data_IF_688308246539
#
_entry.id   IF_688308246539
#
_cell.length_a   1.000
_cell.length_b   1.000
_cell.length_c   1.000
_cell.angle_alpha   90.00
_cell.angle_beta   90.00
_cell.angle_gamma   90.00
#
_symmetry.space_group_name_H-M   'P 1'
#
loop_
_entity.id
_entity.type
_entity.pdbx_description
1 polymer ?
#
# COMPACT_ATOMS: atom_id res chain seq x y z
N UNK A 1 3.33 16.41 20.28
CA UNK A 1 2.64 16.26 19.40
C UNK A 1 1.47 17.42 18.71
N UNK A 2 1.25 18.87 20.06
CA UNK A 2 0.67 19.75 19.49
C UNK A 2 1.62 20.57 17.84
N UNK A 3 3.05 20.17 18.33
CA UNK A 3 3.65 20.78 16.82
C UNK A 3 3.60 20.37 15.88
N UNK A 4 3.44 18.93 15.67
CA UNK A 4 2.93 17.75 14.70
C UNK A 4 2.03 18.49 13.82
N UNK A 5 0.88 17.88 14.98
CA UNK A 5 -0.45 18.45 14.36
C UNK A 5 -0.74 19.62 13.58
N UNK A 6 0.08 20.65 14.24
CA UNK A 6 0.47 22.41 13.88
C UNK A 6 1.11 22.18 12.39
N UNK A 7 2.32 21.40 11.62
CA UNK A 7 2.36 21.24 11.33
C UNK A 7 2.04 20.51 9.89
N UNK A 8 1.21 19.38 9.92
CA UNK A 8 -0.13 18.58 9.71
C UNK A 8 -0.96 19.95 8.81
N UNK A 9 -1.62 20.73 9.77
CA UNK A 9 -2.18 21.45 9.69
C UNK A 9 -2.09 22.67 8.60
N UNK A 10 -0.82 23.37 8.71
CA UNK A 10 -0.27 24.37 7.94
C UNK A 10 0.12 23.36 6.70
N UNK A 11 0.81 22.47 6.56
CA UNK A 11 0.92 21.82 5.05
C UNK A 11 -0.30 22.20 4.57
N UNK A 12 -1.10 21.12 5.01
CA UNK A 12 -2.72 21.16 4.21
C UNK A 12 -3.57 22.36 4.27
N UNK A 13 -3.30 23.53 4.90
CA UNK A 13 -3.77 24.51 4.34
C UNK A 13 -2.72 25.56 3.39
N UNK A 14 -1.57 25.26 3.35
CA UNK A 14 -0.71 25.15 2.25
C UNK A 14 -0.63 24.58 0.77
N UNK A 15 -1.46 22.92 1.03
CA UNK A 15 -2.15 23.07 -0.40
C UNK A 15 -3.33 23.07 -0.33
N UNK A 16 -4.34 23.24 0.08
CA UNK A 16 -5.73 24.12 -0.11
C UNK A 16 -5.43 25.62 -1.12
N UNK A 17 -4.31 26.55 0.04
CA UNK A 17 -3.98 27.44 -0.90
C UNK A 17 -3.49 27.81 -2.20
N UNK A 18 -1.94 26.32 -2.34
CA UNK A 18 -2.34 26.37 -4.09
C UNK A 18 -3.23 26.19 -4.95
N UNK A 19 -4.05 25.53 -4.34
CA UNK A 19 -4.98 24.92 -5.20
C UNK A 19 -6.05 26.29 -5.49
N UNK A 20 -5.90 26.88 -4.76
CA UNK A 20 -6.93 28.17 -4.77
C UNK A 20 -6.35 29.28 -5.37
N UNK A 21 -5.11 29.56 -5.62
CA UNK A 21 -3.82 30.01 -6.56
C UNK A 21 -4.35 29.10 -8.18
N UNK A 22 -4.14 28.31 -8.43
CA UNK A 22 -4.19 27.57 -9.20
C UNK A 22 -5.67 27.46 -10.05
N UNK A 23 -6.74 27.41 -9.14
CA UNK A 23 -7.95 28.07 -9.43
C UNK A 23 -8.32 29.96 -10.18
N UNK A 24 -7.92 30.33 -9.79
CA UNK A 24 -7.60 31.35 -10.33
C UNK A 24 -7.14 32.06 -11.95
N UNK A 25 -6.28 31.05 -12.26
CA UNK A 25 -4.77 31.51 -13.10
C UNK A 25 -5.82 30.56 -14.63
N UNK A 26 -6.82 29.43 -13.92
CA UNK A 26 -6.47 28.51 -15.08
C UNK A 26 -8.58 28.54 -15.50
N UNK A 27 -9.17 29.33 -16.29
CA UNK A 27 -10.43 29.14 -16.45
C UNK A 27 -11.42 29.33 -15.17
N UNK A 28 -12.30 30.41 -15.47
CA UNK A 28 -13.66 29.94 -14.60
C UNK A 28 -14.18 29.27 -13.98
N UNK A 29 -13.78 28.16 -14.19
CA UNK A 29 -14.76 27.09 -13.75
C UNK A 29 -14.76 26.30 -11.93
N UNK A 30 -15.86 27.35 -11.49
CA UNK A 30 -16.31 26.53 -10.04
C UNK A 30 -16.42 25.45 -9.96
N UNK A 31 -15.61 24.84 -8.88
CA UNK A 31 -15.24 23.83 -8.12
C UNK A 31 -16.71 23.04 -8.29
N UNK A 32 -16.99 22.08 -8.75
CA UNK A 32 -17.89 21.17 -8.57
C UNK A 32 -18.62 21.08 -6.98
N UNK A 33 -19.59 20.44 -6.24
CA UNK A 33 -20.00 20.07 -4.81
C UNK A 33 -19.13 18.89 -4.84
N UNK A 34 -19.55 17.79 -5.93
CA UNK A 34 -18.43 16.33 -5.63
C UNK A 34 -16.90 16.89 -5.28
N UNK A 35 -16.48 17.71 -5.98
CA UNK A 35 -14.66 18.49 -5.74
C UNK A 35 -14.46 18.56 -4.68
N UNK A 36 -15.28 19.59 -3.91
CA UNK A 36 -15.00 20.19 -2.78
C UNK A 36 -15.67 18.97 -1.58
N UNK A 37 -16.70 18.32 -1.75
CA UNK A 37 -16.85 16.65 -0.98
C UNK A 37 -15.77 15.62 -1.27
N UNK A 38 -15.08 15.49 -2.13
CA UNK A 38 -13.79 14.50 -1.88
C UNK A 38 -12.34 15.10 -1.51
N UNK A 39 -12.53 16.81 -1.71
CA UNK A 39 -11.25 16.98 -0.54
C UNK A 39 -11.85 17.08 0.92
N UNK A 40 -12.74 17.30 0.86
CA UNK A 40 -12.99 17.29 2.27
C UNK A 40 -12.80 15.82 2.87
N UNK A 41 -13.18 14.93 1.96
CA UNK A 41 -13.11 13.17 2.63
C UNK A 41 -11.87 13.40 2.53
N UNK A 42 -10.94 13.65 1.57
CA UNK A 42 -9.30 13.40 1.39
C UNK A 42 -8.62 13.56 3.17
N UNK A 43 -8.87 14.83 3.41
CA UNK A 43 -8.99 15.71 4.16
C UNK A 43 -9.13 15.05 5.98
N UNK A 44 -10.35 14.42 5.74
CA UNK A 44 -11.22 13.58 6.75
C UNK A 44 -10.49 12.49 7.53
N UNK A 45 -9.87 11.64 6.06
CA UNK A 45 -9.43 10.34 5.99
C UNK A 45 -8.43 10.32 6.29
N UNK A 46 -6.88 11.58 6.12
CA UNK A 46 -6.00 11.70 6.63
C UNK A 46 -5.59 12.08 8.00
N UNK A 47 -6.32 12.43 8.46
CA UNK A 47 -6.83 12.81 10.30
C UNK A 47 -7.26 11.79 10.87
N UNK A 48 -8.12 11.57 10.26
CA UNK A 48 -8.63 10.40 11.28
C UNK A 48 -7.52 8.43 11.00
N UNK A 49 -6.67 9.10 9.73
CA UNK A 49 -5.60 7.55 9.95
C UNK A 49 -4.40 7.86 10.90
N UNK A 50 -4.29 9.51 10.92
CA UNK A 50 -3.40 9.71 12.22
C UNK A 50 -3.67 9.45 13.37
N UNK A 51 -4.88 10.28 13.96
CA UNK A 51 -5.67 9.46 14.99
C UNK A 51 -5.62 8.10 15.27
N UNK A 52 -6.07 6.98 14.33
CA UNK A 52 -6.06 6.00 14.57
C UNK A 52 -5.18 5.40 14.41
N UNK A 53 -3.85 5.84 14.13
CA UNK A 53 -2.33 5.05 14.23
C UNK A 53 -1.71 5.71 15.76
N UNK A 54 -1.62 6.65 16.40
CA UNK A 54 -1.52 7.16 17.28
C UNK A 54 -2.50 6.33 17.89
N UNK A 55 -3.47 6.05 18.20
CA UNK A 55 -3.82 5.01 18.90
C UNK A 55 -3.77 3.90 19.18
N UNK A 56 -3.32 2.97 18.47
CA UNK A 56 -2.81 2.04 17.54
C UNK A 56 -1.54 1.54 18.49
N UNK A 57 -0.36 2.60 17.56
CA UNK A 57 1.03 2.43 17.93
C UNK A 57 1.59 3.04 18.97
N UNK A 58 1.24 4.34 18.92
CA UNK A 58 2.30 5.35 19.90
C UNK A 58 1.53 5.38 21.19
N UNK A 59 0.77 5.53 21.17
CA UNK A 59 -0.20 6.35 22.40
C UNK A 59 0.32 4.98 23.63
N UNK A 60 1.30 5.65 24.69
CA UNK A 60 1.88 4.78 25.65
C UNK A 60 3.25 4.28 25.46
N UNK A 61 3.16 4.90 24.24
CA UNK A 61 5.22 4.41 23.80
C UNK A 61 5.82 5.15 23.83
N UNK A 62 5.47 6.57 24.23
CA UNK A 62 6.01 7.94 23.31
C UNK A 62 7.49 8.22 24.48
N UNK A 63 8.34 8.43 23.45
CA UNK A 63 10.09 8.59 23.98
C UNK A 63 10.07 9.81 23.05
N UNK A 64 11.23 10.73 23.85
CA UNK A 64 12.23 11.66 23.09
C UNK A 64 12.72 10.72 21.62
N UNK A 65 12.56 11.73 20.69
CA UNK A 65 12.65 11.49 19.18
C UNK A 65 14.55 10.65 18.74
N UNK A 66 14.16 9.59 18.13
CA UNK A 66 15.06 8.59 18.33
C UNK A 66 14.75 7.70 16.92
N UNK A 67 16.38 8.00 16.32
CA UNK A 67 16.16 7.03 14.85
C UNK A 67 16.77 5.13 15.32
N UNK A 68 15.82 4.39 14.67
CA UNK A 68 16.05 3.44 14.51
C UNK A 68 17.13 2.87 13.48
N UNK A 69 18.31 1.71 13.69
CA UNK A 69 18.74 1.07 12.46
C UNK A 69 18.09 0.23 12.26
N UNK A 70 17.70 0.47 11.31
CA UNK A 70 17.00 -1.16 10.54
C UNK A 70 17.86 -1.25 9.18
N UNK A 71 17.02 -2.77 9.17
CA UNK A 71 18.06 -2.84 7.54
C UNK A 71 16.61 -3.71 6.83
N UNK A 72 16.68 -3.37 5.39
CA UNK A 72 16.03 -3.62 4.41
C UNK A 72 15.60 -5.32 4.19
N UNK A 73 16.22 -6.03 4.55
CA UNK A 73 16.06 -7.55 4.63
C UNK A 73 16.24 -8.07 5.69
N UNK A 74 17.47 -8.06 6.52
CA UNK A 74 17.80 -8.41 8.21
C UNK A 74 17.38 -7.05 8.75
N UNK A 75 15.69 -6.84 9.08
CA UNK A 75 15.45 -6.44 10.00
C UNK A 75 14.53 -7.40 11.06
N UNK A 76 13.61 -7.10 11.50
CA UNK A 76 12.58 -7.94 12.57
C UNK A 76 11.77 -8.61 12.04
N UNK A 77 11.29 -8.19 10.64
CA UNK A 77 10.31 -8.95 9.80
C UNK A 77 10.59 -9.49 8.29
N UNK A 78 12.18 -9.77 8.36
CA UNK A 78 13.25 -10.50 7.28
C UNK A 78 12.64 -9.46 6.12
N UNK A 79 12.77 -7.94 5.92
CA UNK A 79 11.57 -6.90 5.03
C UNK A 79 10.60 -6.90 4.77
N UNK A 80 9.51 -7.74 5.32
CA UNK A 80 8.43 -7.94 4.69
C UNK A 80 7.48 -6.49 5.41
N UNK A 81 7.83 -5.76 6.28
CA UNK A 81 7.74 -4.43 7.02
C UNK A 81 7.84 -3.24 5.74
N UNK A 82 9.20 -3.42 4.81
CA UNK A 82 9.63 -2.41 3.74
C UNK A 82 8.94 -2.77 2.80
N UNK A 83 8.26 -4.19 2.40
CA UNK A 83 7.14 -4.40 1.17
C UNK A 83 5.79 -3.89 1.74
N UNK A 84 5.63 -3.45 3.15
CA UNK A 84 4.20 -3.14 3.77
C UNK A 84 4.13 -1.57 3.67
N UNK A 85 5.50 -0.55 3.47
CA UNK A 85 5.76 0.50 3.68
C UNK A 85 5.61 0.64 1.97
N UNK A 86 6.45 0.13 1.09
CA UNK A 86 6.21 0.02 -0.25
C UNK A 86 4.79 0.06 -0.95
N UNK A 87 4.33 -0.90 -0.59
CA UNK A 87 2.83 -1.31 -0.99
C UNK A 87 1.48 -0.07 -0.19
N UNK A 88 1.85 -0.04 0.28
CA UNK A 88 1.05 1.29 1.02
C UNK A 88 0.79 2.49 0.16
N UNK A 89 2.31 2.82 0.14
CA UNK A 89 2.25 4.50 -0.13
C UNK A 89 2.25 4.36 -2.46
N UNK A 90 2.23 3.30 -2.31
CA UNK A 90 1.83 2.71 -4.22
C UNK A 90 0.49 2.73 -4.19
N UNK A 91 -0.04 1.82 -3.39
CA UNK A 91 -1.96 2.09 -3.07
C UNK A 91 -1.98 3.04 -2.54
N UNK A 92 -2.16 3.97 -1.85
CA UNK A 92 -2.41 4.74 -1.46
C UNK A 92 -2.82 6.23 -2.72
N UNK A 93 -1.03 6.07 -3.40
CA UNK A 93 -1.26 6.94 -4.54
C UNK A 93 -2.09 6.78 -5.84
N UNK A 94 -2.35 5.30 -5.66
CA UNK A 94 -3.59 4.91 -6.60
C UNK A 94 -4.69 5.37 -6.50
N UNK A 95 -4.92 5.07 -5.17
CA UNK A 95 -6.15 5.18 -4.65
C UNK A 95 -6.69 6.51 -4.91
N UNK A 96 -5.90 7.57 -4.18
CA UNK A 96 -5.85 9.10 -4.25
C UNK A 96 -6.54 9.40 -5.77
N UNK A 97 -5.51 8.64 -6.82
CA UNK A 97 -5.64 9.40 -8.04
C UNK A 97 -6.96 8.47 -8.68
N UNK A 98 -7.59 7.44 -8.37
CA UNK A 98 -8.58 6.87 -8.95
C UNK A 98 -10.06 7.96 -8.44
N UNK A 99 -9.60 8.21 -7.31
CA UNK A 99 -10.86 9.17 -6.69
C UNK A 99 -10.97 10.42 -7.33
N UNK A 100 -9.94 10.95 -7.50
CA UNK A 100 -9.60 12.20 -8.10
C UNK A 100 -10.00 12.29 -9.89
N UNK A 101 -9.93 11.49 -10.64
CA UNK A 101 -10.54 10.84 -12.03
C UNK A 101 -11.93 11.14 -11.81
N UNK A 102 -12.02 10.10 -10.67
CA UNK A 102 -13.81 10.14 -10.63
C UNK A 102 -14.32 11.17 -10.63
N UNK A 103 -14.15 12.01 -9.97
CA UNK A 103 -14.43 13.55 -9.31
C UNK A 103 -14.17 14.73 -10.52
N UNK A 104 -13.53 14.02 -11.76
CA UNK A 104 -13.20 15.03 -12.29
C UNK A 104 -12.08 16.20 -12.41
N UNK A 105 -11.55 15.69 -11.58
CA UNK A 105 -10.27 17.14 -11.52
C UNK A 105 -9.11 16.99 -12.96
N UNK A 106 -8.77 18.14 -12.67
CA UNK A 106 -7.59 18.79 -14.02
C UNK A 106 -6.35 17.57 -13.42
N UNK A 107 -5.56 17.64 -14.10
CA UNK A 107 -4.36 16.75 -14.42
C UNK A 107 -3.44 17.31 -13.68
N UNK A 108 -3.35 18.60 -13.32
CA UNK A 108 -1.83 19.22 -12.72
C UNK A 108 -2.87 18.96 -11.24
N UNK A 109 -3.87 19.20 -10.59
CA UNK A 109 -4.55 19.30 -9.38
C UNK A 109 -4.30 18.03 -9.02
N UNK A 110 -4.66 16.76 -9.61
CA UNK A 110 -4.96 15.50 -9.49
C UNK A 110 -3.37 14.67 -9.06
N UNK A 111 -2.34 15.21 -10.09
CA UNK A 111 -0.97 14.73 -9.58
C UNK A 111 -0.34 15.36 -8.92
N UNK A 112 -0.29 16.60 -8.26
CA UNK A 112 -0.16 17.55 -6.83
C UNK A 112 -1.05 16.47 -5.75
N UNK A 113 -2.15 16.46 -5.57
CA UNK A 113 -2.94 16.07 -4.29
C UNK A 113 -2.54 14.36 -4.50
N UNK A 114 -2.41 13.84 -5.32
CA UNK A 114 -1.83 12.34 -5.66
C UNK A 114 -0.35 11.87 -4.65
N UNK A 115 0.27 12.82 -5.45
CA UNK A 115 1.56 12.44 -4.94
C UNK A 115 1.83 13.11 -3.56
N UNK A 116 1.20 14.00 -3.12
CA UNK A 116 1.15 15.05 -1.71
C UNK A 116 0.84 14.15 -0.83
N UNK A 117 -0.36 13.94 -0.75
CA UNK A 117 -1.54 12.71 0.08
C UNK A 117 -0.55 11.36 1.14
N UNK A 118 0.47 10.85 -0.14
CA UNK A 118 1.08 9.43 0.48
C UNK A 118 2.34 10.12 1.11
N UNK A 119 3.31 11.09 0.58
CA UNK A 119 4.35 11.37 0.86
C UNK A 119 3.90 12.19 2.65
N UNK A 120 2.74 12.55 2.98
CA UNK A 120 2.36 13.33 4.09
C UNK A 120 2.30 12.42 5.39
N UNK A 121 1.98 11.12 4.87
CA UNK A 121 1.26 10.05 5.04
C UNK A 121 2.00 9.24 5.96
N UNK A 122 3.56 8.69 4.62
CA UNK A 122 4.60 8.32 5.32
C UNK A 122 5.26 9.20 6.53
N UNK A 123 5.75 10.48 6.19
CA UNK A 123 6.39 11.46 6.67
C UNK A 123 5.87 10.97 7.90
N UNK A 124 4.34 11.65 8.36
CA UNK A 124 3.30 11.36 9.51
C UNK A 124 3.77 9.94 10.20
N UNK A 125 4.13 8.85 9.86
CA UNK A 125 3.89 7.67 10.28
C UNK A 125 5.59 7.60 11.26
N UNK A 126 6.30 7.90 10.05
CA UNK A 126 8.30 8.18 10.39
C UNK A 126 8.20 9.30 11.62
N UNK A 127 7.55 9.97 11.56
CA UNK A 127 7.99 11.03 12.69
C UNK A 127 7.29 10.67 14.26
N UNK A 128 5.91 9.74 14.03
CA UNK A 128 4.80 8.91 15.17
C UNK A 128 6.15 7.72 15.54
N UNK A 129 6.61 7.42 14.62
CA UNK A 129 7.91 5.88 15.50
C UNK A 129 8.79 6.96 15.33
N UNK A 130 9.17 7.92 15.16
CA UNK A 130 10.67 8.56 15.72
C UNK A 130 10.67 9.21 16.83
N UNK A 131 9.10 9.41 17.35
CA UNK A 131 8.72 10.29 19.17
C UNK A 131 8.38 8.56 19.56
N UNK A 132 8.24 7.27 19.16
CA UNK A 132 7.83 6.21 20.18
C UNK A 132 9.21 5.79 20.33
N UNK A 133 8.70 4.14 20.95
CA UNK A 133 9.70 3.03 21.57
C UNK A 133 10.12 2.51 20.00
N UNK A 134 9.20 2.98 18.66
CA UNK A 134 9.74 2.30 17.40
C UNK A 134 10.92 2.89 16.54
N UNK A 135 11.24 4.39 16.91
CA UNK A 135 12.42 5.17 16.17
C UNK A 135 12.09 5.28 14.47
N UNK A 136 12.67 6.49 13.92
CA UNK A 136 12.48 6.79 13.02
C UNK A 136 13.38 6.17 11.93
N UNK A 137 12.85 5.35 10.74
CA UNK A 137 13.70 4.51 9.68
C UNK A 137 13.86 5.07 8.80
N UNK A 138 14.96 5.04 8.27
CA UNK A 138 15.15 5.71 6.88
C UNK A 138 15.13 4.64 6.20
N UNK A 139 15.33 3.85 6.33
CA UNK A 139 14.73 2.26 5.60
C UNK A 139 13.09 2.49 5.25
N UNK A 140 12.49 2.46 5.89
CA UNK A 140 11.43 2.31 6.13
C UNK A 140 10.15 3.86 4.85
N UNK A 141 11.18 5.01 4.97
CA UNK A 141 10.91 6.31 4.17
C UNK A 141 11.31 5.82 2.76
N UNK A 142 12.14 5.51 3.00
CA UNK A 142 12.82 5.06 1.29
C UNK A 142 11.93 4.13 0.90
N UNK A 143 11.43 3.36 1.30
CA UNK A 143 10.41 1.92 1.32
C UNK A 143 9.36 2.56 0.48
N UNK A 144 9.05 3.53 1.92
CA UNK A 144 7.88 4.75 0.94
C UNK A 144 7.84 5.40 -0.05
N UNK A 145 8.93 5.94 -0.38
CA UNK A 145 9.21 6.95 -1.50
C UNK A 145 9.47 5.91 -2.77
N UNK A 146 9.77 4.73 -2.81
CA UNK A 146 9.74 4.03 -3.78
C UNK A 146 8.86 3.57 -4.52
N UNK A 147 7.60 3.02 -3.62
CA UNK A 147 6.15 2.79 -3.88
C UNK A 147 5.57 3.74 -4.52
N UNK A 148 5.60 5.06 -3.70
CA UNK A 148 4.97 6.33 -4.46
C UNK A 148 5.47 6.28 -5.81
N UNK A 149 6.82 6.21 -5.99
CA UNK A 149 7.56 6.80 -7.13
C UNK A 149 7.31 5.46 -8.13
N UNK A 150 7.20 4.11 -7.64
CA UNK A 150 6.88 3.30 -8.95
C UNK A 150 5.26 3.77 -8.89
N UNK A 151 4.18 4.05 -8.19
CA UNK A 151 3.09 3.97 -9.17
C UNK A 151 3.14 5.43 -9.72
N UNK A 152 3.54 6.50 -9.58
CA UNK A 152 3.70 7.86 -10.83
C UNK A 152 4.18 7.02 -11.90
N UNK A 153 5.35 5.96 -11.72
CA UNK A 153 6.20 5.88 -12.81
C UNK A 153 5.07 4.71 -14.00
N UNK A 154 4.26 3.81 -13.11
CA UNK A 154 3.52 3.33 -13.79
C UNK A 154 2.14 3.65 -14.57
N UNK A 155 1.69 5.25 -13.93
CA UNK A 155 0.82 6.42 -14.50
C UNK A 155 1.51 6.95 -15.80
N UNK A 156 2.94 7.26 -15.82
CA UNK A 156 3.80 7.48 -17.42
C UNK A 156 3.95 6.83 -18.23
N UNK A 157 4.39 5.40 -17.79
CA UNK A 157 4.92 4.30 -18.78
C UNK A 157 3.86 3.36 -18.62
N UNK A 158 2.81 3.35 -19.79
CA UNK A 158 2.35 2.11 -19.44
C UNK A 158 2.44 0.72 -19.81
N UNK A 159 3.78 0.67 -20.11
CA UNK A 159 4.14 -1.14 -19.99
C UNK A 159 4.51 -1.30 -18.69
N UNK A 160 4.65 -0.37 -17.89
CA UNK A 160 4.91 -0.83 -16.03
C UNK A 160 3.36 -0.92 -15.62
N UNK A 161 2.34 -0.94 -16.28
CA UNK A 161 0.95 -1.72 -15.54
C UNK A 161 1.31 -3.02 -15.68
N UNK A 162 1.87 -3.34 -16.16
CA UNK A 162 2.13 -4.76 -16.60
C UNK A 162 2.57 -5.93 -15.56
N UNK A 163 2.81 -4.72 -14.67
CA UNK A 163 3.73 -5.83 -13.46
C UNK A 163 3.38 -4.77 -12.24
N UNK A 164 2.36 -5.20 -10.94
CA UNK A 164 2.19 -4.82 -10.26
C UNK A 164 2.69 -5.38 -8.52
N UNK A 165 2.65 -4.79 -7.57
CA UNK A 165 3.05 -5.07 -6.68
C UNK A 165 1.86 -5.73 -5.92
N UNK A 166 1.38 -6.45 -5.38
CA UNK A 166 -0.24 -6.59 -4.58
C UNK A 166 -0.21 -7.16 -3.48
N UNK A 167 -0.86 -6.91 -2.46
CA UNK A 167 -1.05 -7.31 -1.29
C UNK A 167 -2.09 -8.78 -0.60
N UNK A 168 -1.09 -10.19 -0.39
CA UNK A 168 -2.33 -11.05 0.16
C UNK A 168 -2.33 -10.90 1.47
N UNK A 169 -3.26 -11.14 1.87
CA UNK A 169 -3.70 -11.27 3.10
C UNK A 169 -4.12 -12.51 3.66
N UNK A 170 -4.20 -13.48 4.69
CA UNK A 170 -4.64 -14.34 6.02
C UNK A 170 -4.65 -14.41 6.98
N UNK A 171 -5.56 -13.91 8.06
CA UNK A 171 -4.69 -13.93 9.31
C UNK A 171 -4.39 -15.00 9.85
N UNK A 172 -3.33 -15.05 10.73
CA UNK A 172 -2.67 -16.29 11.42
C UNK A 172 -3.26 -17.26 12.36
N UNK A 173 -3.47 -18.06 12.62
CA UNK A 173 -4.12 -18.45 13.97
C UNK A 173 -3.39 -18.15 15.34
N UNK A 174 -2.66 -16.95 15.17
CA UNK A 174 -2.42 -16.73 16.83
C UNK A 174 -3.24 -15.54 16.86
N UNK A 175 -3.04 -14.55 15.65
CA UNK A 175 -4.52 -13.49 15.49
C UNK A 175 -5.70 -13.77 15.84
N UNK A 176 -6.09 -14.96 15.12
CA UNK A 176 -7.28 -15.09 15.15
C UNK A 176 -7.76 -15.78 16.85
N UNK A 177 -7.03 -16.57 17.04
CA UNK A 177 -7.12 -17.43 18.32
C UNK A 177 -7.52 -15.81 19.77
N UNK A 178 -6.12 -15.11 19.60
CA UNK A 178 -6.46 -13.62 20.23
C UNK A 178 -7.61 -12.67 19.85
N UNK A 179 -8.45 -13.15 19.36
CA UNK A 179 -9.86 -12.26 18.97
C UNK A 179 -9.67 -11.12 18.36
N UNK A 180 -8.32 -11.16 17.68
CA UNK A 180 -8.24 -9.45 17.15
C UNK A 180 -8.05 -8.22 18.00
N UNK A 181 -7.74 -8.67 19.39
CA UNK A 181 -7.16 -8.10 20.52
C UNK A 181 -6.29 -7.44 20.75
N UNK A 182 -6.04 -6.09 20.39
CA UNK A 182 -5.04 -5.05 20.68
C UNK A 182 -3.88 -5.27 19.12
N UNK A 183 -4.52 -5.78 17.93
CA UNK A 183 -3.29 -6.51 17.02
C UNK A 183 -4.48 -5.40 15.64
N UNK A 184 -3.41 -4.59 14.89
CA UNK A 184 -3.56 -4.18 13.76
C UNK A 184 -3.23 -5.29 12.78
N UNK A 185 -4.12 -5.16 11.33
CA UNK A 185 -3.64 -6.32 10.23
C UNK A 185 -2.42 -6.07 9.84
N UNK A 186 -1.51 -4.77 10.11
CA UNK A 186 -0.31 -4.78 9.54
C UNK A 186 0.29 -5.44 10.75
N UNK A 187 0.30 -5.77 11.58
CA UNK A 187 0.93 -5.93 12.82
C UNK A 187 1.19 -8.07 12.39
N UNK A 188 0.56 -8.26 11.78
CA UNK A 188 0.54 -9.49 11.51
C UNK A 188 1.38 -10.02 10.03
N UNK A 189 2.61 -9.91 10.39
CA UNK A 189 3.51 -10.04 8.90
C UNK A 189 3.59 -11.90 8.58
N UNK A 190 3.24 -12.42 9.76
CA UNK A 190 3.29 -13.76 9.05
C UNK A 190 1.90 -14.06 8.04
N UNK A 191 0.83 -13.00 8.24
CA UNK A 191 -0.25 -13.65 7.24
C UNK A 191 -0.21 -12.67 6.32
N UNK A 192 0.94 -12.24 5.59
CA UNK A 192 1.23 -11.30 4.38
C UNK A 192 2.01 -11.89 3.74
N UNK A 193 1.35 -11.63 2.46
CA UNK A 193 2.71 -11.87 1.27
C UNK A 193 2.39 -10.99 0.35
N UNK A 194 3.54 -10.27 0.19
CA UNK A 194 3.96 -9.27 -0.92
C UNK A 194 3.80 -10.38 -2.56
N UNK A 195 3.26 -9.71 -3.68
CA UNK A 195 3.02 -10.51 -4.71
C UNK A 195 3.61 -9.59 -5.77
N UNK A 196 4.84 -9.79 -6.66
CA UNK A 196 4.86 -9.31 -7.64
C UNK A 196 4.22 -10.03 -9.08
N UNK A 197 2.85 -9.54 -9.72
CA UNK A 197 2.60 -10.37 -10.71
C UNK A 197 2.70 -9.36 -12.27
N UNK A 198 2.60 -10.24 -12.80
CA UNK A 198 3.03 -11.06 -14.21
C UNK A 198 1.67 -10.64 -15.52
N UNK A 199 1.73 -9.68 -16.11
CA UNK A 199 0.50 -9.80 -17.00
C UNK A 199 0.92 -10.39 -18.38
N UNK A 200 1.15 -11.59 -18.11
CA UNK A 200 1.48 -12.43 -19.17
C UNK A 200 0.70 -11.90 -20.83
N UNK A 201 -0.28 -12.52 -20.85
CA UNK A 201 -1.03 -11.65 -21.76
C UNK A 201 -0.50 -10.35 -22.78
N UNK A 202 -0.31 -9.73 -21.71
CA UNK A 202 -0.30 -8.19 -22.33
C UNK A 202 1.72 -7.87 -22.84
N UNK A 203 2.02 -8.76 -22.00
CA UNK A 203 3.74 -8.44 -22.32
C UNK A 203 4.07 -9.73 -23.47
N UNK A 204 3.49 -10.71 -23.48
CA UNK A 204 3.46 -12.23 -24.60
C UNK A 204 3.56 -11.45 -25.98
N UNK A 205 4.89 -11.98 -26.68
CA UNK A 205 4.26 -11.91 -28.24
C UNK A 205 2.96 -12.21 -28.93
N UNK A 206 2.47 -11.32 -29.82
CA UNK A 206 1.02 -11.83 -30.45
C UNK A 206 0.49 -13.24 -31.11
N UNK A 207 2.05 -14.38 -31.67
CA UNK A 207 1.28 -15.49 -31.83
C UNK A 207 1.30 -16.44 -30.49
N UNK A 208 1.60 -15.59 -29.23
CA UNK A 208 1.87 -16.41 -27.76
C UNK A 208 0.64 -16.31 -27.01
N UNK A 209 -0.25 -14.63 -27.29
CA UNK A 209 -1.25 -14.83 -26.82
C UNK A 209 -2.24 -15.66 -25.76
N UNK A 210 -2.19 -16.15 -27.15
CA UNK A 210 -3.41 -17.52 -26.85
C UNK A 210 -3.59 -18.20 -26.21
N UNK A 211 -2.12 -18.61 -25.39
CA UNK A 211 -1.82 -19.64 -24.04
C UNK A 211 -1.59 -18.64 -23.16
N UNK A 212 -2.21 -17.39 -22.83
CA UNK A 212 -2.23 -16.96 -21.75
C UNK A 212 -3.34 -16.02 -21.90
N UNK A 213 -4.33 -16.38 -20.58
CA UNK A 213 -5.66 -15.67 -20.87
C UNK A 213 -5.45 -14.29 -20.35
N UNK A 214 -6.37 -13.02 -20.86
CA UNK A 214 -6.16 -11.60 -20.14
C UNK A 214 -6.63 -11.70 -18.58
N UNK A 215 -7.60 -12.63 -18.11
CA UNK A 215 -7.71 -12.51 -16.58
C UNK A 215 -6.94 -13.42 -15.82
N UNK A 216 -5.63 -14.03 -16.40
CA UNK A 216 -5.05 -14.72 -15.36
C UNK A 216 -3.23 -14.21 -15.56
N UNK A 217 -2.43 -13.73 -13.87
CA UNK A 217 -1.33 -13.23 -14.04
C UNK A 217 -0.42 -14.45 -13.32
N UNK A 218 1.41 -14.27 -14.27
CA UNK A 218 1.82 -15.45 -13.00
C UNK A 218 2.27 -14.31 -11.89
N UNK A 219 2.54 -14.87 -10.97
CA UNK A 219 2.74 -14.19 -9.75
C UNK A 219 4.23 -15.04 -8.76
N UNK A 220 5.11 -14.26 -8.54
CA UNK A 220 5.96 -14.16 -7.44
C UNK A 220 5.90 -13.58 -6.13
N UNK A 221 5.62 -14.63 -4.90
CA UNK A 221 5.22 -13.81 -3.63
C UNK A 221 6.45 -13.99 -2.64
N UNK A 222 6.36 -13.30 -1.75
CA UNK A 222 7.44 -13.03 -0.47
C UNK A 222 6.96 -12.78 0.48
N UNK A 223 7.15 -13.39 1.89
CA UNK A 223 6.50 -13.19 3.49
C UNK A 223 7.59 -14.02 4.43
N UNK A 224 6.98 -13.77 5.57
CA UNK A 224 8.00 -14.50 6.41
C UNK A 224 7.00 -15.32 7.21
N UNK A 225 7.62 -16.43 7.80
CA UNK A 225 6.89 -17.34 8.80
C UNK A 225 7.40 -17.16 10.24
N UNK A 226 6.59 -17.52 11.45
CA UNK A 226 6.94 -17.65 12.41
C UNK A 226 7.03 -16.40 13.22
N UNK A 227 6.86 -15.57 12.49
CA UNK A 227 6.62 -13.86 13.08
C UNK A 227 5.04 -14.38 14.05
N UNK A 228 5.45 -14.03 15.24
CA UNK A 228 4.57 -14.76 16.22
C UNK A 228 3.78 -13.03 16.73
N UNK A 229 2.85 -13.12 17.69
CA UNK A 229 1.86 -12.58 18.02
C UNK A 229 2.74 -11.11 19.00
N UNK A 230 2.86 -10.07 18.73
CA UNK A 230 3.87 -8.51 18.79
C UNK A 230 4.95 -9.31 18.97
N UNK A 231 5.53 -9.57 18.12
CA UNK A 231 6.92 -9.74 17.53
C UNK A 231 7.74 -11.13 18.33
N UNK A 232 6.91 -11.94 19.12
CA UNK A 232 7.08 -12.60 20.26
C UNK A 232 7.37 -14.24 18.87
N UNK A 233 8.34 -13.69 18.35
CA UNK A 233 9.00 -15.17 18.14
C UNK A 233 9.40 -16.41 18.82
N UNK A 234 8.79 -17.36 18.81
CA UNK A 234 8.92 -18.76 19.21
C UNK A 234 10.40 -19.99 18.82
N UNK A 235 10.29 -19.28 17.28
CA UNK A 235 11.04 -20.23 16.71
C UNK A 235 11.41 -19.34 15.43
N UNK A 236 12.89 -19.71 15.36
CA UNK A 236 13.45 -18.24 14.01
C UNK A 236 12.63 -17.93 13.18
N UNK A 237 12.57 -16.98 12.41
CA UNK A 237 12.25 -16.33 11.30
C UNK A 237 12.27 -16.88 10.26
N UNK A 238 11.35 -17.35 8.75
CA UNK A 238 11.60 -17.96 8.00
C UNK A 238 10.97 -17.41 7.11
N UNK A 239 11.80 -17.20 5.46
CA UNK A 239 11.76 -16.61 4.45
C UNK A 239 10.27 -17.56 3.53
N UNK A 240 9.25 -16.89 3.41
CA UNK A 240 8.64 -17.47 2.45
C UNK A 240 8.61 -17.02 1.22
N UNK A 241 8.76 -18.19 0.14
CA UNK A 241 9.01 -17.74 -1.30
C UNK A 241 7.60 -18.44 -1.89
N UNK A 242 7.25 -17.96 -3.09
CA UNK A 242 5.49 -18.25 -3.22
C UNK A 242 5.89 -17.99 -5.24
N UNK A 243 5.65 -19.25 -6.02
CA UNK A 243 5.30 -18.71 -6.72
C UNK A 243 3.93 -19.50 -7.16
N UNK A 244 2.81 -18.86 -7.90
CA UNK A 244 1.02 -18.73 -8.18
C UNK A 244 1.03 -18.15 -9.13
N UNK A 245 -0.29 -18.38 -9.83
CA UNK A 245 -1.07 -17.62 -10.41
C UNK A 245 -1.62 -16.31 -9.61
N UNK A 246 -2.17 -15.35 -10.08
CA UNK A 246 -2.90 -13.94 -9.74
C UNK A 246 -3.83 -13.76 -11.04
N UNK A 247 -5.40 -13.12 -10.27
CA UNK A 247 -6.39 -12.57 -11.22
C UNK A 247 -5.99 -11.42 -11.46
N UNK A 248 -6.50 -11.09 -12.54
CA UNK A 248 -6.34 -10.06 -13.32
C UNK A 248 -7.54 -9.33 -13.19
N UNK A 249 -8.24 -8.69 -12.17
CA UNK A 249 -9.14 -8.20 -12.10
C UNK A 249 -9.61 -6.66 -13.03
N UNK A 250 -8.27 -5.90 -13.29
CA UNK A 250 -8.30 -4.99 -14.41
C UNK A 250 -9.10 -5.35 -15.52
N UNK A 251 -8.30 -6.66 -16.07
CA UNK A 251 -8.79 -7.26 -17.78
C UNK A 251 -10.37 -7.45 -17.25
N UNK A 252 -11.65 -6.90 -16.75
CA UNK A 252 -12.58 -7.37 -16.34
C UNK A 252 -12.98 -6.20 -16.86
N UNK A 253 -13.58 -5.89 -17.84
CA UNK A 253 -14.40 -4.26 -18.49
C UNK A 253 -16.01 -4.41 -17.80
N UNK A 254 -15.90 -3.46 -17.35
CA UNK A 254 -17.74 -2.66 -17.45
C UNK A 254 -17.68 -1.71 -17.69
N UNK A 255 -19.07 -1.71 -18.12
CA UNK A 255 -19.69 0.05 -18.72
C UNK A 255 -19.86 0.75 -17.44
N UNK A 256 -19.69 0.66 -16.23
CA UNK A 256 -19.94 1.06 -15.28
C UNK A 256 -18.83 1.82 -14.22
N UNK A 257 -17.94 2.96 -14.63
CA UNK A 257 -16.82 3.54 -14.46
C UNK A 257 -16.85 3.09 -12.63
N UNK A 258 -17.87 3.42 -12.23
CA UNK A 258 -17.31 2.97 -10.58
C UNK A 258 -16.77 1.48 -10.29
N UNK A 259 -17.74 0.46 -10.86
CA UNK A 259 -17.26 -0.44 -11.09
C UNK A 259 -16.07 -1.22 -11.53
N UNK A 260 -15.47 -0.49 -12.85
CA UNK A 260 -14.36 -0.43 -13.00
C UNK A 260 -13.18 0.06 -11.98
N UNK A 261 -13.42 1.41 -11.55
CA UNK A 261 -12.27 1.86 -10.76
C UNK A 261 -12.48 1.06 -9.03
N UNK A 262 -13.67 0.42 -8.56
CA UNK A 262 -13.51 -0.73 -7.64
C UNK A 262 -12.98 -1.73 -8.14
N UNK A 263 -12.96 -2.17 -9.20
CA UNK A 263 -11.92 -3.46 -9.51
C UNK A 263 -10.62 -3.29 -9.80
N UNK A 264 -10.69 -2.04 -10.14
CA UNK A 264 -8.69 -1.41 -10.19
C UNK A 264 -8.60 -1.75 -8.79
N UNK A 265 -8.89 -1.07 -8.02
CA UNK A 265 -8.12 -0.78 -6.76
C UNK A 265 -8.29 -1.97 -5.75
N UNK A 266 -9.10 -2.55 -6.04
CA UNK A 266 -9.29 -4.50 -5.87
C UNK A 266 -8.60 -5.03 -6.09
N UNK A 267 -7.76 -5.12 -7.55
CA UNK A 267 -6.64 -5.65 -8.15
C UNK A 267 -4.99 -5.16 -7.82
N UNK A 268 -4.82 -4.48 -6.62
CA UNK A 268 -3.80 -4.17 -5.85
C UNK A 268 -3.81 -5.53 -4.70
N UNK A 269 -4.83 -6.34 -4.53
CA UNK A 269 -4.85 -7.33 -3.63
C UNK A 269 -4.70 -8.72 -4.08
N UNK A 270 -4.31 -9.96 -3.57
CA UNK A 270 -3.87 -11.06 -4.41
C UNK A 270 -4.60 -11.48 -3.67
N UNK A 271 -5.82 -12.42 -4.47
CA UNK A 271 -6.94 -13.11 -4.34
C UNK A 271 -6.16 -14.65 -4.26
N UNK A 272 -6.73 -15.83 -3.71
CA UNK A 272 -6.28 -16.90 -3.21
C UNK A 272 -6.65 -17.83 -4.79
N UNK A 273 -5.39 -18.18 -5.27
CA UNK A 273 -4.90 -18.82 -6.23
C UNK A 273 -4.28 -20.12 -6.41
N UNK A 274 -3.82 -20.89 -7.35
CA UNK A 274 -3.10 -22.41 -7.84
C UNK A 274 -2.01 -21.64 -7.52
N UNK A 275 -0.85 -22.37 -6.54
CA UNK A 275 0.20 -21.72 -6.67
C UNK A 275 1.55 -22.79 -5.67
N UNK A 276 2.48 -22.59 -5.75
CA UNK A 276 3.69 -23.44 -4.68
C UNK A 276 4.13 -22.31 -3.65
N UNK A 277 4.16 -23.09 -2.30
CA UNK A 277 5.08 -22.16 -1.55
C UNK A 277 5.92 -22.55 -1.24
N UNK A 278 7.49 -21.96 -0.77
CA UNK A 278 8.63 -22.69 -0.32
C UNK A 278 8.81 -22.02 1.16
N UNK A 279 9.44 -22.67 2.07
CA UNK A 279 9.34 -21.40 3.41
C UNK A 279 11.08 -22.46 3.16
N UNK A 280 11.88 -21.50 4.08
CA UNK A 280 13.10 -22.16 4.03
C UNK A 280 13.35 -23.27 5.30
N UNK A 281 13.71 -24.07 4.70
CA UNK A 281 14.33 -25.61 5.61
C UNK A 281 13.17 -26.54 6.00
N UNK A 282 12.00 -26.05 5.15
CA UNK A 282 10.97 -26.88 4.95
C UNK A 282 10.52 -27.21 3.71
N UNK A 283 9.93 -28.27 3.14
CA UNK A 283 9.37 -28.89 1.60
C UNK A 283 8.99 -27.81 1.17
N UNK A 284 8.90 -28.18 -0.11
CA UNK A 284 7.64 -27.02 -0.75
C UNK A 284 6.53 -27.75 -0.83
N UNK A 285 5.19 -26.71 -0.78
CA UNK A 285 3.77 -27.30 -0.64
C UNK A 285 3.07 -26.89 -2.09
N UNK A 286 2.47 -27.83 -2.70
CA UNK A 286 1.49 -26.85 -3.46
C UNK A 286 0.05 -27.24 -3.00
N UNK A 287 -0.46 -25.89 -3.07
CA UNK A 287 -1.90 -25.12 -2.46
C UNK A 287 -2.49 -24.84 -4.01
N UNK A 288 -3.66 -25.31 -4.00
CA UNK A 288 -5.06 -25.27 -4.79
C UNK A 288 -5.30 -23.82 -4.58
N UNK A 289 -5.68 -23.47 -3.44
CA UNK A 289 -5.72 -21.78 -3.02
C UNK A 289 -4.77 -21.37 -2.27
N UNK A 290 -3.69 -20.74 -2.60
CA UNK A 290 -2.37 -20.41 -1.34
C UNK A 290 -3.46 -19.10 -1.13
N UNK A 291 -3.36 -18.58 0.19
CA UNK A 291 -3.79 -18.03 1.30
C UNK A 291 -2.56 -17.38 2.02
N UNK A 292 -1.52 -17.95 2.38
CA UNK A 292 -0.63 -17.30 3.57
C UNK A 292 1.03 -18.82 3.34
#
# INVERSE_FOLDING_TARGET
MKNLLLLLFVFFSLVVQAQQKDSMEVNNKKTTKLQKYVLVGLAAHQTANFFIQYNWWWKGQEKAFNIENDHFFNDYSLGVDKFGHFFTSYYYYEGVNQIMILAKYNDRTRKIISTTLPIVWAISIEMGDGFSTFGFSFEDLTSNILGLTYGILQRKYSYLQNFKLKMGYYPTAGYINNNFKNWTLSDDYSGHIYWLTFDLHNIAPLKAKKYFPPFLNLAFGYGVDNYGIYGNVTEPLQRKFCVGLDWNLGSIKSKNKYINTTKNLLDYFHFPAPGIKYINEKSASYNLLLLN
#
